data_IF_417758097921
#
_entry.id   IF_417758097921
#
_cell.length_a   1.000
_cell.length_b   1.000
_cell.length_c   1.000
_cell.angle_alpha   90.00
_cell.angle_beta   90.00
_cell.angle_gamma   90.00
#
_symmetry.space_group_name_H-M   'P 1'
#
loop_
_entity.id
_entity.type
_entity.pdbx_description
1 polymer ?
#
# COMPACT_ATOMS: atom_id res chain seq x y z
N UNK A 1 1.74 0.55 28.70
CA UNK A 1 0.53 -0.58 27.90
C UNK A 1 0.95 -0.89 26.19
N UNK A 2 0.25 -2.43 26.06
CA UNK A 2 0.72 -3.53 25.54
C UNK A 2 -0.69 -2.88 24.13
N UNK A 3 -0.66 -2.33 23.11
CA UNK A 3 -1.60 -1.97 22.57
C UNK A 3 -1.94 -3.13 21.37
N UNK A 4 -2.95 -4.52 21.32
CA UNK A 4 -3.25 -5.51 20.29
C UNK A 4 -4.42 -4.60 19.68
N UNK A 5 -3.75 -4.93 18.10
CA UNK A 5 -4.36 -4.64 17.19
C UNK A 5 -5.46 -5.40 16.67
N UNK A 6 -6.55 -5.82 16.92
CA UNK A 6 -7.16 -6.65 15.32
C UNK A 6 -7.27 -6.16 13.87
N UNK A 7 -6.58 -6.53 12.72
CA UNK A 7 -6.68 -5.85 11.80
C UNK A 7 -8.16 -5.84 11.52
N UNK A 8 -8.63 -4.95 10.66
CA UNK A 8 -10.25 -4.61 10.28
C UNK A 8 -10.16 -4.26 8.39
N UNK A 9 -11.54 -4.46 7.73
CA UNK A 9 -11.48 -4.11 6.95
C UNK A 9 -11.63 -2.91 6.39
N UNK A 10 -10.77 -1.95 5.56
CA UNK A 10 -11.15 0.08 5.38
C UNK A 10 -11.19 -0.20 3.89
N UNK A 11 -11.67 0.81 3.45
CA UNK A 11 -11.82 1.34 1.78
C UNK A 11 -10.45 1.31 1.16
N UNK A 12 -10.08 1.09 0.36
CA UNK A 12 -8.87 1.55 -0.13
C UNK A 12 -9.02 3.07 -0.72
N UNK A 13 -7.38 3.38 -1.00
CA UNK A 13 -7.19 5.20 -1.05
C UNK A 13 -7.71 5.40 -2.38
N UNK A 14 -8.46 6.36 -2.06
CA UNK A 14 -9.31 7.27 -3.58
C UNK A 14 -8.37 8.22 -4.05
N UNK A 15 -8.48 9.00 -4.99
CA UNK A 15 -7.27 9.86 -5.59
C UNK A 15 -7.26 10.78 -4.92
N UNK A 16 -6.30 11.33 -4.74
CA UNK A 16 -5.89 12.68 -3.60
C UNK A 16 -5.78 12.36 -2.04
N UNK A 17 -5.88 10.92 -1.89
CA UNK A 17 -6.09 10.53 -0.88
C UNK A 17 -4.82 10.50 -0.40
N UNK A 18 -4.18 10.42 1.38
CA UNK A 18 -2.84 10.26 1.47
C UNK A 18 -2.60 8.66 1.69
N UNK A 19 -1.58 8.04 1.40
CA UNK A 19 -1.11 7.20 0.89
C UNK A 19 0.11 6.51 1.76
N UNK A 20 0.91 5.51 1.97
CA UNK A 20 1.99 5.17 2.27
C UNK A 20 2.82 4.18 1.14
N UNK A 21 3.78 5.00 0.58
CA UNK A 21 5.25 4.65 -0.33
C UNK A 21 5.51 3.29 0.25
N UNK A 22 5.65 2.52 -0.75
CA UNK A 22 6.43 0.95 -0.52
C UNK A 22 5.84 0.32 1.25
N UNK A 23 5.09 0.48 0.63
CA UNK A 23 4.00 -0.58 2.03
C UNK A 23 3.73 -2.17 1.00
N UNK A 24 4.31 -2.78 1.51
CA UNK A 24 4.24 -4.39 1.21
C UNK A 24 3.28 -4.90 2.31
N UNK A 25 2.50 -5.54 1.37
CA UNK A 25 1.27 -6.57 2.30
C UNK A 25 2.25 -7.70 3.71
N UNK A 26 1.48 -7.30 4.59
CA UNK A 26 2.39 -8.37 5.99
C UNK A 26 1.47 -10.07 5.58
N UNK A 27 2.14 -11.08 5.93
CA UNK A 27 1.58 -12.05 6.27
C UNK A 27 2.62 -12.13 7.80
N UNK A 28 1.79 -12.76 8.78
CA UNK A 28 2.31 -13.27 10.18
C UNK A 28 1.20 -13.49 11.09
N UNK A 29 1.73 -13.94 12.19
CA UNK A 29 0.83 -14.66 12.99
C UNK A 29 0.43 -13.66 14.22
N UNK A 30 -0.33 -13.22 15.08
CA UNK A 30 -0.56 -12.27 15.70
C UNK A 30 -0.73 -13.33 17.29
N UNK A 31 -0.58 -12.92 18.26
CA UNK A 31 -0.78 -13.36 19.57
C UNK A 31 -1.20 -12.76 21.02
N UNK A 32 -2.36 -12.70 20.96
CA UNK A 32 -2.77 -11.85 22.08
C UNK A 32 -3.12 -12.27 23.49
N UNK A 33 -2.82 -11.87 24.73
CA UNK A 33 -2.64 -12.23 25.99
C UNK A 33 -3.67 -13.12 26.54
N UNK A 34 -4.75 -13.37 25.50
CA UNK A 34 -5.47 -14.21 26.52
C UNK A 34 -4.98 -15.92 26.13
N UNK A 35 -4.11 -15.60 25.41
CA UNK A 35 -3.09 -16.82 24.57
C UNK A 35 -4.15 -17.67 23.46
N UNK A 36 -4.84 -16.45 22.56
CA UNK A 36 -5.67 -16.61 21.28
C UNK A 36 -4.34 -16.09 20.44
N UNK A 37 -4.22 -16.63 19.26
CA UNK A 37 -3.81 -16.71 18.21
C UNK A 37 -4.55 -16.57 16.69
N UNK A 38 -3.93 -15.89 15.64
CA UNK A 38 -4.78 -15.35 14.78
C UNK A 38 -3.55 -15.23 13.52
N UNK A 39 -3.99 -16.33 12.47
CA UNK A 39 -2.91 -16.34 11.54
C UNK A 39 -3.24 -14.89 10.30
N UNK A 40 -2.62 -14.26 9.92
CA UNK A 40 -2.79 -12.77 9.30
C UNK A 40 -2.02 -12.78 7.89
N UNK A 41 -3.27 -12.37 6.57
CA UNK A 41 -2.27 -12.48 5.04
C UNK A 41 -2.94 -11.61 4.55
N UNK A 42 -2.16 -10.66 3.96
CA UNK A 42 -2.43 -10.04 2.85
C UNK A 42 -2.47 -8.36 4.08
N UNK A 43 -2.27 -8.16 4.99
CA UNK A 43 -2.89 -7.14 5.35
C UNK A 43 -2.06 -6.02 5.26
N UNK A 44 -1.71 -4.65 5.28
CA UNK A 44 -1.76 -3.85 5.28
C UNK A 44 -1.21 -3.24 6.52
N UNK A 45 -0.12 -2.43 7.08
CA UNK A 45 0.12 -1.56 8.12
C UNK A 45 -0.49 -0.54 8.11
N UNK A 46 -1.48 0.48 9.10
CA UNK A 46 -1.82 1.56 9.23
C UNK A 46 -2.96 2.19 8.38
N UNK A 47 -2.30 2.06 6.87
CA UNK A 47 -3.29 2.45 5.80
C UNK A 47 -3.42 1.34 4.69
N UNK A 48 -4.79 1.44 3.96
CA UNK A 48 -4.99 0.60 2.88
C UNK A 48 -4.04 0.95 2.03
N UNK A 49 -3.64 0.46 1.01
CA UNK A 49 -3.49 1.17 -0.67
C UNK A 49 -4.24 1.71 -1.22
N UNK A 50 -3.73 2.48 -2.07
CA UNK A 50 -4.82 2.65 -3.32
C UNK A 50 -5.39 1.79 -3.94
N UNK A 51 -7.03 2.72 -4.65
CA UNK A 51 -7.25 1.82 -5.65
C UNK A 51 -6.47 1.34 -6.89
N UNK A 52 -6.93 0.25 -7.27
CA UNK A 52 -6.76 0.47 -8.59
C UNK A 52 -6.06 0.93 -9.51
N UNK A 53 -5.25 0.85 -10.50
CA UNK A 53 -4.94 2.41 -11.47
C UNK A 53 -4.34 3.44 -10.53
N UNK A 54 -4.17 3.92 -9.29
CA UNK A 54 -3.49 5.12 -8.93
C UNK A 54 -2.10 4.05 -8.35
N UNK A 55 -1.10 5.12 -8.36
CA UNK A 55 0.10 4.88 -7.74
C UNK A 55 0.58 6.00 -6.90
N UNK A 56 1.05 5.36 -5.22
CA UNK A 56 1.51 6.41 -4.07
C UNK A 56 2.99 6.09 -4.83
N UNK A 57 3.05 7.58 -5.19
CA UNK A 57 4.56 8.35 -5.10
C UNK A 57 4.86 8.76 -3.64
N UNK A 58 6.03 8.36 -4.08
CA UNK A 58 7.22 8.97 -2.90
C UNK A 58 7.25 10.54 -2.13
N UNK A 59 7.34 10.84 -3.61
CA UNK A 59 7.10 12.40 -3.63
C UNK A 59 5.72 13.47 -2.94
N UNK A 60 4.76 12.68 -3.13
CA UNK A 60 3.72 13.46 -2.93
C UNK A 60 2.47 12.98 -1.89
N UNK A 61 2.95 11.31 -1.08
CA UNK A 61 2.50 10.98 -0.08
C UNK A 61 1.21 10.51 -0.52
N UNK A 62 0.61 10.66 -2.04
CA UNK A 62 -0.65 10.75 -1.81
C UNK A 62 -1.37 10.00 -3.08
N UNK A 63 -2.68 9.45 -3.41
CA UNK A 63 -2.69 8.43 -4.48
C UNK A 63 -2.88 9.31 -5.67
N UNK A 64 -2.06 9.34 -6.48
CA UNK A 64 -2.65 9.83 -7.89
C UNK A 64 -2.08 9.24 -9.30
N UNK A 65 -3.50 9.17 -10.57
CA UNK A 65 -2.92 8.79 -11.41
C UNK A 65 -1.43 9.29 -11.89
N UNK A 66 -0.87 7.62 -12.06
CA UNK A 66 0.82 7.92 -12.67
C UNK A 66 0.40 8.60 -13.82
N UNK A 67 1.15 10.21 -13.52
CA UNK A 67 1.40 10.57 -14.48
C UNK A 67 2.42 10.38 -15.61
N UNK A 68 1.86 9.20 -16.23
CA UNK A 68 3.03 8.54 -17.54
C UNK A 68 3.44 10.04 -18.46
N UNK A 69 4.44 10.68 -18.16
CA UNK A 69 4.75 11.51 -19.05
C UNK A 69 4.89 10.68 -20.43
N UNK A 70 4.35 10.48 -21.29
CA UNK A 70 5.27 9.67 -22.31
C UNK A 70 5.66 10.08 -23.33
N UNK A 71 7.27 10.57 -22.97
CA UNK A 71 8.67 11.69 -23.67
C UNK A 71 9.50 10.61 -22.84
N UNK A 72 9.26 9.11 -22.60
CA UNK A 72 10.49 7.98 -22.51
C UNK A 72 10.01 6.68 -23.59
N UNK A 73 8.97 6.78 -24.53
CA UNK A 73 8.60 5.44 -25.06
C UNK A 73 9.68 6.25 -26.09
N UNK A 74 10.29 6.76 -26.47
CA UNK A 74 11.24 7.17 -27.71
C UNK A 74 12.80 6.57 -27.28
N UNK A 75 13.04 6.53 -25.97
CA UNK A 75 14.52 6.14 -25.45
C UNK A 75 14.96 4.41 -25.52
N UNK A 76 13.83 3.67 -25.77
CA UNK A 76 14.38 2.27 -26.26
C UNK A 76 14.32 2.11 -27.79
N UNK A 77 13.85 2.86 -28.93
CA UNK A 77 14.38 2.47 -30.07
C UNK A 77 15.59 3.24 -30.39
N UNK A 78 16.57 3.78 -29.48
CA UNK A 78 17.84 4.11 -29.95
C UNK A 78 18.88 3.13 -29.60
N UNK A 79 18.95 2.23 -29.64
CA UNK A 79 19.41 0.71 -29.52
C UNK A 79 18.92 -0.53 -30.31
N UNK A 80 18.67 -0.53 -31.50
CA UNK A 80 18.52 -1.22 -32.50
C UNK A 80 19.15 -0.38 -33.55
#
# INVERSE_FOLDING_TARGET
PIRYSTPTCRPLREEGELCRPESAPVNTTLSYPDGSQIEITGVQWVICPCQPGLICTRGSGVCSRSEINDNTFNSLNDFI
#
